data_IF_469507224643
#
_entry.id   IF_469507224643
#
_cell.length_a   1.000
_cell.length_b   1.000
_cell.length_c   1.000
_cell.angle_alpha   90.00
_cell.angle_beta   90.00
_cell.angle_gamma   90.00
#
_symmetry.space_group_name_H-M   'P 1'
#
loop_
_entity.id
_entity.type
_entity.pdbx_description
1 polymer ?
#
# COMPACT_ATOMS: atom_id res chain seq x y z
N UNK A 1 -11.80 -21.36 8.32
CA UNK A 1 -11.75 -20.58 7.23
C UNK A 1 -10.34 -20.44 6.59
N UNK A 2 -10.22 -21.45 5.95
CA UNK A 2 -8.95 -21.13 4.75
C UNK A 2 -8.65 -20.43 4.39
N UNK A 3 -7.43 -19.61 4.28
CA UNK A 3 -7.09 -18.03 4.01
C UNK A 3 -7.35 -17.82 2.30
N UNK A 4 -7.79 -17.16 1.84
CA UNK A 4 -8.89 -17.29 0.02
C UNK A 4 -7.49 -15.78 -0.01
N UNK A 5 -7.46 -16.42 -1.31
CA UNK A 5 -6.87 -15.35 -1.77
C UNK A 5 -7.76 -14.63 -2.79
N UNK A 6 -8.05 -12.59 -2.68
CA UNK A 6 -8.96 -12.28 -2.98
C UNK A 6 -7.84 -10.88 -4.33
N UNK A 7 -8.06 -11.79 -5.35
CA UNK A 7 -7.93 -10.75 -6.79
C UNK A 7 -8.72 -9.26 -7.20
N UNK A 8 -8.22 -8.05 -6.77
CA UNK A 8 -9.68 -7.50 -7.40
C UNK A 8 -9.13 -6.98 -9.16
N UNK A 9 -10.01 -7.17 -9.55
CA UNK A 9 -9.56 -7.12 -11.01
C UNK A 9 -10.82 -5.40 -11.35
N UNK A 10 -9.90 -4.34 -12.23
CA UNK A 10 -10.13 -3.16 -12.53
C UNK A 10 -10.87 -3.52 -14.27
N UNK A 11 -11.46 -2.93 -14.71
CA UNK A 11 -11.19 -2.38 -16.24
C UNK A 11 -13.16 -1.78 -16.40
N UNK A 12 -13.23 -1.94 -17.86
CA UNK A 12 -14.24 -1.28 -18.11
C UNK A 12 -15.66 -2.27 -18.16
N UNK A 13 -16.55 -1.80 -17.42
CA UNK A 13 -17.57 -3.08 -17.12
C UNK A 13 -17.16 -4.53 -16.82
N UNK A 14 -15.74 -4.10 -16.19
CA UNK A 14 -16.25 -5.96 -16.01
C UNK A 14 -16.73 -6.50 -14.87
N UNK A 15 -17.40 -6.00 -14.15
CA UNK A 15 -18.52 -6.14 -13.00
C UNK A 15 -19.39 -7.44 -13.53
N UNK A 16 -19.42 -7.56 -15.18
CA UNK A 16 -20.93 -8.25 -16.07
C UNK A 16 -19.91 -9.43 -16.37
N UNK A 17 -18.49 -9.37 -16.78
CA UNK A 17 -17.56 -10.53 -16.89
C UNK A 17 -18.31 -12.03 -16.31
N UNK A 18 -18.55 -12.81 -17.52
CA UNK A 18 -17.94 -14.30 -16.28
C UNK A 18 -16.72 -14.41 -16.73
N UNK A 19 -16.06 -15.02 -15.56
CA UNK A 19 -14.70 -15.44 -14.87
C UNK A 19 -14.88 -16.91 -15.08
N UNK A 20 -13.47 -17.62 -15.35
CA UNK A 20 -13.14 -18.59 -15.72
C UNK A 20 -11.74 -18.94 -15.29
N UNK A 21 -10.99 -19.73 -14.84
CA UNK A 21 -9.34 -20.37 -14.87
C UNK A 21 -9.20 -21.21 -15.65
N UNK A 22 -8.06 -21.49 -16.61
CA UNK A 22 -7.85 -22.81 -16.94
C UNK A 22 -7.36 -24.11 -15.65
N UNK A 23 -7.65 -25.34 -15.94
CA UNK A 23 -7.36 -26.37 -15.23
C UNK A 23 -5.96 -25.81 -14.83
N UNK A 24 -5.59 -25.98 -12.92
CA UNK A 24 -4.59 -25.33 -12.40
C UNK A 24 -4.51 -26.31 -11.21
N UNK A 25 -3.27 -27.32 -10.83
CA UNK A 25 -3.33 -28.62 -9.72
C UNK A 25 -3.29 -27.61 -8.52
N UNK A 26 -4.33 -27.59 -7.82
CA UNK A 26 -3.75 -27.24 -6.16
C UNK A 26 -4.43 -25.47 -6.60
N UNK A 27 -5.21 -24.85 -7.48
CA UNK A 27 -6.01 -23.60 -7.22
C UNK A 27 -7.31 -23.71 -8.11
N UNK A 28 -8.38 -23.11 -7.17
CA UNK A 28 -10.12 -23.09 -7.63
C UNK A 28 -10.26 -21.55 -7.32
N UNK A 29 -10.94 -21.42 -8.22
CA UNK A 29 -12.03 -19.75 -8.22
C UNK A 29 -12.85 -20.41 -7.42
N UNK A 30 -13.14 -19.61 -6.18
CA UNK A 30 -13.85 -20.11 -5.45
C UNK A 30 -15.19 -19.48 -5.71
N UNK A 31 -15.08 -18.38 -6.02
CA UNK A 31 -16.22 -17.01 -5.84
C UNK A 31 -15.68 -15.77 -7.10
N UNK A 32 -16.59 -15.23 -7.31
CA UNK A 32 -16.22 -13.59 -8.07
C UNK A 32 -17.29 -13.24 -7.14
N UNK A 33 -17.03 -11.62 -6.61
CA UNK A 33 -18.30 -10.68 -6.63
C UNK A 33 -18.02 -9.15 -7.47
N UNK A 34 -19.15 -8.91 -7.73
CA UNK A 34 -19.21 -7.62 -8.09
C UNK A 34 -20.11 -6.60 -7.04
N UNK A 35 -19.23 -5.48 -6.74
CA UNK A 35 -20.27 -4.21 -5.85
C UNK A 35 -20.62 -3.45 -6.74
N UNK A 36 -20.78 -2.10 -6.07
CA UNK A 36 -21.37 -0.85 -6.77
C UNK A 36 -20.76 -0.68 -7.91
N UNK A 37 -19.58 -0.14 -7.75
CA UNK A 37 -19.28 0.17 -9.16
C UNK A 37 -18.55 -1.35 -10.91
N UNK A 38 -19.49 -0.66 -12.16
CA UNK A 38 -19.64 -1.82 -13.01
C UNK A 38 -18.18 -1.95 -13.34
N UNK A 39 -16.69 -1.51 -12.97
CA UNK A 39 -15.04 -1.55 -13.22
C UNK A 39 -14.60 -2.50 -12.47
N UNK A 40 -15.15 -2.67 -11.46
CA UNK A 40 -14.45 -3.73 -10.16
C UNK A 40 -15.02 -4.70 -10.27
N UNK A 41 -14.09 -6.23 -10.09
CA UNK A 41 -14.67 -7.33 -9.56
C UNK A 41 -13.50 -8.01 -8.96
N UNK A 42 -14.01 -8.99 -8.15
CA UNK A 42 -13.39 -9.67 -7.03
C UNK A 42 -13.58 -10.87 -6.93
N UNK A 43 -11.99 -11.67 -7.12
CA UNK A 43 -12.05 -13.05 -7.68
C UNK A 43 -11.10 -13.54 -6.28
N UNK A 44 -11.79 -14.66 -5.93
CA UNK A 44 -11.72 -15.50 -4.42
C UNK A 44 -11.04 -16.54 -4.90
N UNK A 45 -9.96 -17.11 -4.25
CA UNK A 45 -9.01 -18.44 -5.05
C UNK A 45 -8.89 -18.87 -3.96
N UNK A 46 -9.16 -20.14 -3.10
CA UNK A 46 -8.47 -21.61 -2.88
C UNK A 46 -7.19 -21.87 -3.13
N UNK A 47 -6.48 -22.03 -2.75
CA UNK A 47 -4.57 -22.27 -3.07
C UNK A 47 -4.20 -22.79 -2.15
N UNK A 48 -4.16 -24.61 -2.47
CA UNK A 48 -3.48 -25.76 -2.13
C UNK A 48 -2.27 -25.12 -1.61
N UNK A 49 -1.82 -26.37 -0.64
CA UNK A 49 -0.22 -26.08 -0.35
C UNK A 49 0.48 -26.24 -0.91
N UNK A 50 0.30 -27.44 -2.02
CA UNK A 50 0.67 -28.21 -2.86
C UNK A 50 0.68 -27.64 -4.10
N UNK A 51 0.21 -26.62 -4.38
CA UNK A 51 0.02 -25.67 -5.64
C UNK A 51 1.42 -25.46 -6.54
N UNK A 52 2.20 -25.78 -7.24
CA UNK A 52 3.00 -25.33 -7.87
C UNK A 52 3.38 -24.20 -8.33
N UNK A 53 4.25 -23.08 -8.53
CA UNK A 53 4.31 -21.79 -8.95
C UNK A 53 4.25 -21.99 -10.70
N UNK A 54 3.79 -21.05 -10.60
CA UNK A 54 3.31 -21.05 -12.31
C UNK A 54 2.58 -19.91 -13.17
N UNK A 55 2.12 -20.05 -14.03
CA UNK A 55 1.15 -18.83 -14.46
C UNK A 55 -0.16 -19.48 -14.71
N UNK A 56 -1.10 -18.89 -14.23
CA UNK A 56 -2.46 -19.39 -14.02
C UNK A 56 -3.18 -18.08 -15.32
N UNK A 57 -4.25 -18.74 -16.33
CA UNK A 57 -4.53 -17.81 -17.01
C UNK A 57 -6.34 -17.80 -16.44
N UNK A 58 -6.49 -16.50 -15.95
CA UNK A 58 -7.80 -16.27 -16.01
C UNK A 58 -8.69 -15.81 -16.82
N UNK A 59 -9.53 -16.29 -17.51
CA UNK A 59 -10.32 -15.64 -18.78
C UNK A 59 -11.81 -15.14 -18.23
N UNK A 60 -11.84 -13.83 -18.65
CA UNK A 60 -13.05 -13.12 -18.54
C UNK A 60 -13.90 -12.94 -19.92
N UNK A 61 -15.53 -13.63 -19.98
CA UNK A 61 -15.76 -13.42 -21.00
C UNK A 61 -16.96 -12.28 -20.69
N UNK A 62 -16.72 -10.91 -20.96
CA UNK A 62 -17.43 -10.04 -21.17
C UNK A 62 -18.40 -9.72 -22.83
N UNK A 63 -19.41 -9.81 -22.88
CA UNK A 63 -20.45 -9.14 -23.72
C UNK A 63 -20.39 -10.62 -25.35
N UNK A 64 -19.87 -12.01 -24.73
CA UNK A 64 -19.17 -12.73 -25.59
C UNK A 64 -17.71 -12.04 -26.51
N UNK A 65 -16.80 -11.02 -26.00
CA UNK A 65 -15.38 -11.26 -26.29
C UNK A 65 -14.51 -11.63 -25.16
N UNK A 66 -13.91 -12.42 -25.18
CA UNK A 66 -12.75 -13.42 -24.26
C UNK A 66 -11.64 -12.34 -24.12
N UNK A 67 -11.21 -12.03 -23.00
CA UNK A 67 -10.05 -11.59 -22.33
C UNK A 67 -8.97 -12.65 -21.32
N UNK A 68 -7.94 -12.71 -21.98
CA UNK A 68 -7.50 -13.44 -20.80
C UNK A 68 -6.00 -12.81 -19.78
N UNK A 69 -6.42 -12.81 -18.49
CA UNK A 69 -5.07 -12.51 -17.78
C UNK A 69 -4.18 -13.49 -17.43
N UNK A 70 -3.30 -13.21 -17.42
CA UNK A 70 -2.09 -14.16 -17.08
C UNK A 70 -1.53 -13.94 -15.66
N UNK A 71 -1.97 -15.05 -14.81
CA UNK A 71 -1.73 -14.50 -13.46
C UNK A 71 -0.64 -15.40 -12.93
N UNK A 72 0.80 -14.62 -12.39
CA UNK A 72 1.37 -15.55 -12.07
C UNK A 72 1.54 -15.97 -10.44
N UNK A 73 1.13 -17.15 -10.16
CA UNK A 73 2.31 -17.41 -8.89
C UNK A 73 3.39 -18.36 -8.86
N UNK A 74 3.75 -17.14 -7.81
CA UNK A 74 5.30 -16.98 -7.39
C UNK A 74 5.83 -18.34 -6.30
N UNK A 75 6.61 -18.79 -6.86
CA UNK A 75 7.54 -19.13 -5.14
C UNK A 75 7.24 -19.00 -4.17
N UNK A 76 7.09 -19.02 -2.90
CA UNK A 76 7.55 -18.39 -1.97
C UNK A 76 9.01 -18.83 -1.76
N UNK A 77 10.02 -17.59 -1.71
CA UNK A 77 11.08 -17.61 -1.11
C UNK A 77 11.73 -17.46 -0.02
N UNK A 78 11.81 -18.65 1.13
CA UNK A 78 12.29 -18.94 2.28
C UNK A 78 13.78 -19.20 3.03
N UNK A 79 14.46 -19.00 1.72
CA UNK A 79 16.03 -19.20 1.90
C UNK A 79 16.38 -18.38 2.31
N UNK A 80 17.21 -18.16 3.39
CA UNK A 80 18.35 -17.30 4.57
C UNK A 80 17.47 -15.98 4.00
N UNK A 81 16.04 -16.33 5.15
CA UNK A 81 15.38 -14.69 5.61
C UNK A 81 15.14 -15.25 6.78
N UNK A 82 15.82 -14.65 7.50
CA UNK A 82 15.36 -14.70 9.12
C UNK A 82 14.21 -13.22 9.12
N UNK A 83 12.68 -13.82 9.41
CA UNK A 83 11.79 -12.83 9.72
C UNK A 83 11.83 -11.85 11.08
N UNK A 84 13.61 -11.81 11.56
CA UNK A 84 13.93 -11.26 12.35
C UNK A 84 13.02 -9.84 12.51
N UNK A 85 11.95 -9.60 13.16
CA UNK A 85 11.27 -8.09 13.35
C UNK A 85 12.29 -7.24 14.23
N UNK A 86 11.94 -6.23 14.76
CA UNK A 86 12.48 -5.53 15.25
C UNK A 86 12.12 -5.33 16.64
N UNK A 87 12.81 -4.77 17.56
CA UNK A 87 12.54 -4.97 19.17
C UNK A 87 13.19 -3.93 20.19
N UNK A 88 13.10 -3.85 20.90
CA UNK A 88 13.39 -3.08 22.14
C UNK A 88 15.08 -2.64 22.14
N UNK A 89 15.81 -3.95 21.61
CA UNK A 89 17.34 -3.73 21.28
C UNK A 89 17.80 -2.86 19.64
N UNK A 90 17.32 -2.77 19.23
CA UNK A 90 17.02 -1.75 18.07
C UNK A 90 17.16 -0.21 17.98
N UNK A 91 17.82 0.60 17.47
CA UNK A 91 18.22 1.93 17.30
C UNK A 91 17.54 2.22 15.75
N UNK A 92 16.04 2.97 16.10
CA UNK A 92 15.37 3.25 14.81
C UNK A 92 15.91 4.40 14.06
N UNK A 93 16.37 4.46 12.96
CA UNK A 93 16.96 5.88 12.73
C UNK A 93 15.68 6.09 11.28
N UNK A 94 14.75 7.17 11.61
CA UNK A 94 14.06 7.49 11.24
C UNK A 94 14.79 8.75 9.42
N UNK A 95 13.63 8.27 8.40
CA UNK A 95 14.97 8.71 6.98
C UNK A 95 13.39 9.30 6.38
N UNK A 96 13.02 10.61 5.92
CA UNK A 96 12.36 11.04 4.93
C UNK A 96 13.40 10.83 3.61
N UNK A 97 12.76 9.78 2.65
CA UNK A 97 13.89 9.55 1.34
C UNK A 97 14.00 10.73 0.34
N UNK A 98 12.98 11.65 0.42
CA UNK A 98 12.87 12.68 -1.06
C UNK A 98 13.86 13.58 -0.19
N UNK A 99 14.36 13.95 1.29
CA UNK A 99 15.23 14.64 1.67
C UNK A 99 16.52 14.23 2.19
N UNK A 100 16.47 12.59 2.15
CA UNK A 100 18.06 12.31 2.34
C UNK A 100 19.34 12.17 1.49
N UNK A 101 19.19 11.67 -0.13
CA UNK A 101 19.72 11.65 -0.49
C UNK A 101 19.52 11.42 -1.72
N UNK A 102 20.02 12.44 -2.95
CA UNK A 102 19.80 11.73 -4.20
C UNK A 102 21.03 10.57 -4.70
N UNK A 103 20.72 9.64 -5.40
CA UNK A 103 21.63 8.86 -6.29
C UNK A 103 21.91 9.09 -7.22
N UNK A 104 22.37 8.11 -8.21
CA UNK A 104 21.69 8.03 -9.97
C UNK A 104 20.57 7.14 -10.29
N UNK A 105 19.53 8.40 -11.09
CA UNK A 105 18.21 8.32 -11.36
C UNK A 105 17.89 9.15 -12.34
N UNK A 106 17.41 8.49 -13.40
CA UNK A 106 16.15 9.15 -14.48
C UNK A 106 14.65 10.19 -14.27
N UNK A 107 15.08 11.00 -13.19
CA UNK A 107 14.18 12.10 -12.60
C UNK A 107 13.19 12.17 -13.81
N UNK A 108 13.48 12.41 -15.21
CA UNK A 108 12.13 12.75 -16.06
C UNK A 108 11.87 11.53 -16.72
N UNK A 109 12.59 9.98 -16.93
CA UNK A 109 11.29 9.17 -16.99
C UNK A 109 10.78 8.75 -16.08
N UNK A 110 11.10 9.39 -14.70
CA UNK A 110 10.08 9.42 -13.46
C UNK A 110 8.73 9.63 -13.56
N UNK A 111 7.98 10.56 -14.66
CA UNK A 111 7.36 11.54 -14.05
C UNK A 111 6.35 10.92 -15.22
N UNK A 112 7.19 10.08 -16.34
CA UNK A 112 6.41 9.57 -17.26
C UNK A 112 5.10 8.44 -16.98
N UNK A 113 3.61 9.27 -17.57
CA UNK A 113 2.66 7.96 -17.31
C UNK A 113 1.91 8.75 -15.46
N UNK A 114 2.40 9.34 -15.26
CA UNK A 114 1.82 10.28 -13.54
C UNK A 114 0.39 11.33 -14.23
N UNK A 115 -0.39 11.12 -13.30
CA UNK A 115 -1.07 11.67 -13.49
C UNK A 115 -1.04 13.30 -13.28
N UNK A 116 -0.01 13.34 -11.97
CA UNK A 116 0.34 14.73 -11.74
C UNK A 116 2.07 15.07 -11.48
N UNK A 117 2.67 15.31 -13.14
CA UNK A 117 4.38 14.85 -13.32
C UNK A 117 4.97 15.89 -12.47
N UNK A 118 4.91 16.07 -11.26
CA UNK A 118 5.31 17.21 -10.48
C UNK A 118 6.96 16.51 -10.14
N UNK A 119 8.05 17.39 -10.41
CA UNK A 119 9.47 17.16 -10.41
C UNK A 119 9.64 17.31 -9.11
N UNK A 120 11.50 17.60 -8.99
CA UNK A 120 12.16 18.00 -8.06
C UNK A 120 12.19 20.02 -7.96
N UNK A 121 11.63 20.64 -7.57
CA UNK A 121 11.91 21.67 -6.89
C UNK A 121 12.22 22.69 -5.51
N UNK A 122 13.98 22.45 -5.02
CA UNK A 122 14.62 22.39 -3.86
C UNK A 122 14.60 23.76 -3.48
N UNK A 123 13.74 25.01 -4.23
CA UNK A 123 13.88 26.24 -3.54
C UNK A 123 12.40 25.87 -2.81
N UNK A 124 11.56 25.33 -3.33
CA UNK A 124 10.05 25.11 -2.54
C UNK A 124 10.46 24.46 -1.00
N UNK A 125 10.07 24.77 0.00
CA UNK A 125 10.34 24.03 1.17
C UNK A 125 9.25 22.66 0.81
N UNK A 126 8.35 23.28 0.51
CA UNK A 126 6.63 22.01 0.58
C UNK A 126 6.82 21.49 -1.24
N UNK A 127 7.77 21.47 -1.71
CA UNK A 127 8.09 20.59 -2.66
C UNK A 127 8.90 19.74 -2.34
N UNK A 128 9.17 18.66 -3.40
CA UNK A 128 9.79 17.40 -3.98
C UNK A 128 11.48 18.05 -4.14
N UNK A 129 12.78 17.43 -2.92
CA UNK A 129 13.84 17.59 -3.38
C UNK A 129 15.00 16.82 -4.35
N UNK A 130 14.18 15.31 -4.61
CA UNK A 130 14.67 14.68 -5.11
C UNK A 130 15.99 13.78 -4.63
N UNK A 131 15.34 13.28 -3.38
CA UNK A 131 16.16 12.47 -2.54
C UNK A 131 15.47 10.97 -3.40
N UNK A 132 16.27 10.05 -3.25
CA UNK A 132 15.34 8.56 -4.21
C UNK A 132 16.30 7.32 -3.33
N UNK A 133 15.53 6.08 -3.70
CA UNK A 133 15.81 5.10 -3.13
C UNK A 133 17.47 4.64 -3.44
N UNK A 134 17.94 4.95 -4.70
CA UNK A 134 19.36 4.60 -4.95
C UNK A 134 20.32 5.60 -4.00
N UNK A 135 20.07 7.04 -3.57
CA UNK A 135 20.54 7.66 -2.95
C UNK A 135 20.71 7.22 -1.65
N UNK A 136 19.41 6.90 -0.86
CA UNK A 136 19.79 5.99 0.80
C UNK A 136 20.74 4.41 0.51
N UNK A 137 20.88 3.71 -1.07
CA UNK A 137 21.74 2.86 -1.00
C UNK A 137 22.96 3.32 -0.65
N UNK A 138 23.12 4.15 -1.47
CA UNK A 138 24.85 4.97 -1.88
C UNK A 138 25.17 5.67 -0.64
N UNK A 139 24.44 5.66 0.52
CA UNK A 139 24.72 6.23 2.33
C UNK A 139 24.56 5.16 3.03
N UNK A 140 24.05 3.83 2.77
CA UNK A 140 24.22 2.93 3.69
C UNK A 140 25.67 2.73 4.60
N UNK A 141 26.61 2.99 4.36
CA UNK A 141 28.16 2.62 4.84
C UNK A 141 27.86 4.15 5.93
N UNK A 142 27.78 5.29 5.86
CA UNK A 142 27.45 6.64 6.69
C UNK A 142 25.92 6.30 7.75
N UNK A 143 25.24 5.02 7.30
CA UNK A 143 23.79 4.92 8.39
C UNK A 143 24.57 4.07 9.43
N UNK A 144 25.01 2.81 8.72
CA UNK A 144 25.67 2.23 9.68
C UNK A 144 27.11 2.73 10.41
N UNK A 145 27.33 3.70 10.10
CA UNK A 145 28.62 4.58 11.07
C UNK A 145 27.96 5.35 12.35
N UNK A 146 26.55 5.21 12.00
CA UNK A 146 26.07 6.00 13.61
C UNK A 146 25.23 5.33 14.42
N UNK A 147 25.47 3.62 14.32
CA UNK A 147 25.21 2.68 15.20
C UNK A 147 24.07 2.48 14.54
N UNK A 148 22.86 3.01 14.15
CA UNK A 148 21.73 2.64 13.85
C UNK A 148 21.48 1.12 13.47
N UNK A 149 20.43 0.36 13.62
CA UNK A 149 20.16 -1.31 13.51
C UNK A 149 18.96 -1.17 12.76
N UNK A 150 18.19 -0.32 12.23
CA UNK A 150 16.58 -0.34 11.46
C UNK A 150 16.50 1.18 11.15
N UNK A 151 16.14 1.11 9.87
CA UNK A 151 15.91 1.82 8.96
C UNK A 151 14.60 2.00 9.23
N UNK A 152 13.48 3.39 9.59
CA UNK A 152 12.11 3.60 9.11
C UNK A 152 12.24 4.67 8.08
N UNK A 153 11.87 3.87 6.58
CA UNK A 153 11.55 4.69 6.39
C UNK A 153 10.14 5.76 5.60
N UNK A 154 10.18 6.87 6.19
CA UNK A 154 8.44 7.44 5.71
C UNK A 154 8.49 6.94 4.41
N UNK A 155 6.92 7.00 3.86
CA UNK A 155 6.14 5.94 3.25
C UNK A 155 7.16 6.62 2.16
N UNK A 156 6.84 5.18 1.02
CA UNK A 156 7.97 5.22 -0.07
C UNK A 156 6.78 4.58 -1.15
N UNK A 157 5.78 4.23 -1.24
CA UNK A 157 4.42 4.15 -2.26
C UNK A 157 4.07 5.15 -3.14
N UNK A 158 3.62 5.31 -4.40
CA UNK A 158 3.11 5.93 -5.27
C UNK A 158 2.07 7.49 -4.49
N UNK A 159 2.61 8.49 -4.85
CA UNK A 159 1.67 9.75 -4.29
C UNK A 159 1.56 10.48 -5.69
N UNK A 160 0.99 10.13 -6.27
CA UNK A 160 0.84 11.00 -7.48
C UNK A 160 -0.79 11.78 -7.24
N UNK A 161 -0.19 12.96 -6.79
CA UNK A 161 -1.20 13.88 -5.93
C UNK A 161 -0.74 15.95 -6.41
N UNK A 162 -1.70 16.15 -6.74
CA UNK A 162 -2.01 17.43 -7.22
C UNK A 162 -0.87 18.61 -6.27
N UNK A 163 -0.66 18.20 -5.51
CA UNK A 163 0.29 18.83 -4.36
C UNK A 163 1.98 18.17 -4.38
N UNK A 164 2.17 17.63 -4.95
CA UNK A 164 3.36 16.73 -5.24
C UNK A 164 3.62 15.82 -3.66
N UNK A 165 3.31 15.80 -3.18
CA UNK A 165 3.05 14.82 -1.53
C UNK A 165 4.44 13.97 -1.12
N UNK A 166 5.64 15.39 -1.12
CA UNK A 166 7.07 14.72 -1.00
C UNK A 166 7.12 13.86 0.00
N UNK A 167 6.04 14.08 1.06
CA UNK A 167 6.14 13.14 2.16
C UNK A 167 5.97 11.82 2.50
N UNK A 168 5.26 11.02 1.26
CA UNK A 168 4.46 10.20 1.09
C UNK A 168 3.34 9.75 1.29
N UNK A 169 2.90 10.20 2.34
CA UNK A 169 1.18 9.62 3.50
C UNK A 169 0.55 9.82 2.19
N UNK A 170 0.15 10.20 0.72
CA UNK A 170 -1.02 10.59 0.52
C UNK A 170 -0.71 9.02 -0.89
N UNK A 171 -0.19 7.85 -0.22
CA UNK A 171 -0.79 7.14 -0.99
C UNK A 171 -1.97 7.03 -2.15
N UNK A 172 -1.40 6.80 -3.29
CA UNK A 172 -1.99 6.61 -4.38
C UNK A 172 -2.39 5.24 -5.49
N UNK A 173 -0.93 4.24 -5.04
CA UNK A 173 -0.95 2.85 -5.24
C UNK A 173 -0.50 2.35 -4.16
N UNK A 174 -1.42 1.00 -3.39
CA UNK A 174 -0.26 0.08 -2.46
C UNK A 174 0.18 -0.52 -3.00
N UNK A 175 0.82 -0.93 -4.24
CA UNK A 175 1.21 -2.10 -5.04
C UNK A 175 2.50 -1.95 -5.27
N UNK A 176 3.00 -0.44 -5.65
CA UNK A 176 3.93 0.39 -5.88
C UNK A 176 4.66 1.22 -5.54
N UNK A 177 6.14 1.26 -5.86
CA UNK A 177 7.07 2.47 -5.05
C UNK A 177 6.82 3.99 -5.87
N UNK A 178 6.76 4.76 -5.93
CA UNK A 178 6.65 6.28 -5.54
C UNK A 178 8.18 6.52 -7.06
N UNK A 179 7.27 6.41 -8.82
CA UNK A 179 8.61 6.48 -9.37
C UNK A 179 9.63 7.17 -9.09
N UNK A 180 9.13 8.67 -8.63
CA UNK A 180 10.68 9.35 -7.97
C UNK A 180 11.21 8.71 -7.35
N UNK A 181 10.52 7.79 -6.41
CA UNK A 181 11.88 7.58 -5.35
C UNK A 181 12.97 6.14 -5.91
N UNK A 182 11.57 5.46 -6.83
CA UNK A 182 12.23 4.38 -8.01
C UNK A 182 11.53 3.70 -7.91
N UNK A 183 11.95 2.25 -8.34
CA UNK A 183 11.06 1.20 -8.16
C UNK A 183 10.44 -0.46 -7.53
N UNK A 184 9.91 -1.17 -7.52
CA UNK A 184 9.89 -1.77 -6.39
C UNK A 184 11.12 -2.92 -6.25
N UNK A 185 12.17 -3.34 -7.31
CA UNK A 185 13.29 -4.11 -7.26
C UNK A 185 14.34 -2.87 -6.93
N UNK A 186 14.26 -1.50 -6.62
CA UNK A 186 14.91 -0.91 -6.36
C UNK A 186 14.89 -0.28 -4.85
N UNK A 187 13.50 -0.95 -4.23
CA UNK A 187 13.05 -1.21 -2.79
C UNK A 187 13.75 -2.50 -2.23
N UNK A 188 13.49 -3.30 -3.18
CA UNK A 188 14.12 -4.61 -2.61
C UNK A 188 15.38 -4.65 -2.44
N UNK A 189 16.47 -4.51 -3.20
CA UNK A 189 17.84 -3.88 -3.48
C UNK A 189 18.28 -3.32 -2.38
N UNK A 190 17.27 -2.25 -2.02
CA UNK A 190 17.83 -1.53 -0.21
C UNK A 190 17.34 -1.80 0.57
N UNK A 191 16.30 -3.26 0.81
CA UNK A 191 16.53 -4.37 2.36
C UNK A 191 17.31 -5.38 2.47
N UNK A 192 17.36 -5.05 0.61
CA UNK A 192 18.94 -6.79 0.78
C UNK A 192 20.12 -6.19 1.22
N UNK A 193 20.65 -4.55 0.81
CA UNK A 193 21.61 -4.21 0.88
C UNK A 193 21.90 -4.03 2.60
N UNK A 194 21.15 -3.19 2.61
CA UNK A 194 20.79 -2.77 4.50
C UNK A 194 21.09 -4.47 5.13
N UNK A 195 20.26 -5.41 5.35
CA UNK A 195 20.72 -6.37 5.77
C UNK A 195 21.87 -7.28 5.56
N UNK A 196 22.74 -6.71 4.29
CA UNK A 196 23.93 -7.44 4.65
C UNK A 196 25.11 -6.73 5.57
N UNK A 197 24.84 -5.24 6.10
CA UNK A 197 25.54 -4.32 7.05
C UNK A 197 24.36 -4.91 8.50
N UNK A 198 23.76 -5.92 8.39
CA UNK A 198 23.00 -6.00 9.27
C UNK A 198 21.48 -5.27 9.36
N UNK A 199 21.15 -3.94 9.26
CA UNK A 199 20.28 -3.17 9.26
C UNK A 199 18.87 -3.57 8.76
N UNK A 200 17.98 -3.90 9.75
CA UNK A 200 16.65 -3.86 9.15
C UNK A 200 16.35 -2.77 8.90
N UNK A 201 15.07 -3.05 8.22
CA UNK A 201 14.09 -2.39 7.19
C UNK A 201 12.48 -2.33 7.86
N UNK A 202 12.25 -1.26 8.23
CA UNK A 202 10.68 -1.01 8.66
C UNK A 202 9.86 -0.22 7.11
N UNK A 203 9.10 -0.45 6.83
CA UNK A 203 8.35 0.26 5.74
C UNK A 203 7.20 1.16 6.62
N UNK A 204 7.06 2.02 6.16
CA UNK A 204 5.74 3.20 6.57
C UNK A 204 4.32 2.73 5.45
N UNK A 205 3.64 2.77 6.26
CA UNK A 205 2.08 1.74 5.88
C UNK A 205 0.91 2.72 5.91
N UNK A 206 0.24 3.37 4.93
CA UNK A 206 -0.92 4.10 5.27
C UNK A 206 -2.37 3.59 5.37
N UNK A 207 -3.44 2.81 5.89
CA UNK A 207 -4.20 2.44 5.78
C UNK A 207 -5.56 3.05 6.29
N UNK A 208 -4.81 4.04 6.57
CA UNK A 208 -6.28 4.75 7.46
C UNK A 208 -6.91 5.61 6.40
N UNK A 209 -6.39 6.34 5.17
CA UNK A 209 -6.47 6.95 4.09
C UNK A 209 -5.63 6.86 2.81
N UNK A 210 -6.60 7.35 1.71
CA UNK A 210 -5.37 7.04 0.51
C UNK A 210 -5.23 9.17 0.11
N UNK A 211 -4.64 8.86 -1.28
CA UNK A 211 -4.40 10.36 -1.51
C UNK A 211 -5.72 10.35 -2.62
N UNK A 212 -6.24 11.64 -2.35
CA UNK A 212 -7.33 12.23 -3.41
C UNK A 212 -7.03 11.98 -5.09
N UNK A 213 -5.70 11.90 -5.26
CA UNK A 213 -5.40 11.41 -6.57
C UNK A 213 -5.06 9.76 -7.16
N UNK A 214 -5.73 9.12 -5.85
CA UNK A 214 -6.30 7.63 -5.99
C UNK A 214 -7.63 7.07 -6.71
N UNK A 215 -7.53 6.16 -7.97
CA UNK A 215 -8.72 5.89 -9.00
C UNK A 215 -9.57 5.78 -7.99
N UNK A 216 -9.61 5.29 -6.75
CA UNK A 216 -11.15 5.30 -5.45
C UNK A 216 -11.95 6.46 -5.82
N UNK A 217 -11.33 7.30 -5.82
CA UNK A 217 -11.50 8.80 -5.23
C UNK A 217 -12.54 8.81 -6.28
N UNK A 218 -12.44 8.46 -7.32
CA UNK A 218 -13.38 8.84 -9.24
C UNK A 218 -14.00 7.91 -9.27
N UNK A 219 -14.00 6.73 -8.52
CA UNK A 219 -14.82 5.66 -9.03
C UNK A 219 -14.43 4.02 -7.80
N UNK A 220 -15.33 4.09 -6.58
CA UNK A 220 -15.22 3.60 -6.16
C UNK A 220 -15.57 2.45 -6.47
N UNK A 221 -15.05 1.21 -5.65
CA UNK A 221 -15.55 -0.21 -5.91
C UNK A 221 -17.16 -0.28 -5.30
N UNK A 222 -17.38 0.14 -4.36
CA UNK A 222 -18.40 0.07 -3.80
C UNK A 222 -19.01 1.30 -2.80
N UNK A 223 -20.15 1.43 -2.63
CA UNK A 223 -20.33 3.19 -1.61
C UNK A 223 -19.78 3.53 -0.67
N UNK A 224 -19.69 2.76 -0.16
CA UNK A 224 -19.18 2.23 1.40
C UNK A 224 -17.43 1.85 1.49
N UNK A 225 -16.63 2.27 0.42
CA UNK A 225 -14.98 2.04 -0.33
C UNK A 225 -14.81 3.71 1.27
N UNK A 226 -15.24 4.50 0.67
CA UNK A 226 -14.68 5.42 1.79
C UNK A 226 -15.82 6.02 2.42
N UNK A 227 -15.72 6.47 3.79
CA UNK A 227 -16.40 6.83 4.62
C UNK A 227 -16.64 8.64 4.66
N UNK A 228 -17.67 9.13 4.26
CA UNK A 228 -18.42 10.92 4.33
C UNK A 228 -17.76 10.62 2.71
N UNK A 229 -18.25 10.18 1.78
CA UNK A 229 -17.49 10.05 0.33
C UNK A 229 -17.91 11.38 -0.36
N UNK A 230 -18.83 11.63 0.11
CA UNK A 230 -19.29 13.61 -0.93
C UNK A 230 -18.10 13.80 -0.15
N UNK A 231 -16.92 13.92 0.33
CA UNK A 231 -15.42 14.81 0.85
C UNK A 231 -15.63 16.22 1.68
N UNK A 232 -16.76 16.42 2.29
CA UNK A 232 -16.59 17.70 2.83
C UNK A 232 -16.42 17.49 4.08
N UNK A 233 -16.56 16.35 4.86
CA UNK A 233 -15.95 16.51 6.21
C UNK A 233 -14.70 15.93 7.08
N UNK A 234 -13.60 16.90 7.08
CA UNK A 234 -12.68 16.43 7.97
C UNK A 234 -12.54 16.07 9.04
N UNK A 235 -11.48 15.41 9.73
CA UNK A 235 -11.61 14.92 10.92
C UNK A 235 -11.36 16.13 12.01
N UNK A 236 -12.46 16.08 13.68
CA UNK A 236 -12.16 16.80 14.17
C UNK A 236 -11.36 16.04 15.40
N UNK A 237 -10.39 15.44 15.38
CA UNK A 237 -9.72 14.35 15.70
C UNK A 237 -9.16 15.46 17.22
N UNK A 238 -9.41 14.85 18.41
CA UNK A 238 -9.16 15.11 19.74
C UNK A 238 -9.51 13.94 20.55
N UNK A 239 -8.09 13.46 21.16
CA UNK A 239 -7.78 12.54 22.17
C UNK A 239 -8.62 12.35 23.02
N UNK A 240 -9.22 13.77 23.74
CA UNK A 240 -10.49 13.51 24.85
C UNK A 240 -11.48 13.13 24.17
N UNK A 241 -12.11 13.18 23.05
CA UNK A 241 -13.09 12.65 22.17
C UNK A 241 -13.16 10.84 22.29
N UNK A 242 -12.10 10.41 22.50
CA UNK A 242 -11.95 9.38 21.84
C UNK A 242 -11.83 9.00 23.41
N UNK A 243 -11.68 9.04 24.19
CA UNK A 243 -11.88 8.35 25.59
C UNK A 243 -12.46 9.27 26.54
N UNK A 244 -13.69 9.92 25.91
CA UNK A 244 -14.94 10.19 26.71
C UNK A 244 -15.68 9.01 26.97
N UNK A 245 -16.48 8.32 27.44
CA UNK A 245 -17.30 7.25 27.46
C UNK A 245 -18.98 7.79 27.64
N UNK A 246 -18.86 9.28 27.62
CA UNK A 246 -20.31 10.08 26.94
C UNK A 246 -20.25 10.94 26.30
N UNK A 247 -19.01 10.58 24.98
CA UNK A 247 -19.16 11.29 23.69
C UNK A 247 -20.09 11.28 23.03
N UNK A 248 -20.72 12.51 22.45
CA UNK A 248 -21.54 12.26 21.50
C UNK A 248 -21.27 11.32 20.15
N UNK A 249 -22.57 10.32 19.86
CA UNK A 249 -22.26 10.04 18.29
C UNK A 249 -21.86 10.42 17.31
N UNK A 250 -22.22 11.68 17.29
CA UNK A 250 -21.72 12.77 16.11
C UNK A 250 -20.24 12.87 16.44
N UNK A 251 -19.84 13.71 17.51
CA UNK A 251 -18.49 14.02 17.56
C UNK A 251 -17.57 12.74 17.74
N UNK A 252 -18.07 11.32 17.93
CA UNK A 252 -17.76 10.03 18.04
C UNK A 252 -17.34 9.95 16.27
N UNK A 253 -18.36 9.32 15.58
CA UNK A 253 -18.31 9.45 13.89
C UNK A 253 -17.67 10.62 13.15
N UNK A 254 -17.90 11.95 13.88
CA UNK A 254 -16.79 13.32 12.95
C UNK A 254 -15.08 12.83 13.38
N UNK A 255 -14.81 12.24 14.13
CA UNK A 255 -13.69 11.83 14.98
C UNK A 255 -12.55 10.86 14.10
N UNK A 256 -13.54 9.35 13.87
CA UNK A 256 -13.17 8.09 13.81
C UNK A 256 -13.61 8.01 12.08
N UNK A 257 -14.60 8.58 11.39
CA UNK A 257 -14.50 8.75 9.83
C UNK A 257 -14.71 9.82 9.59
N UNK A 258 -14.15 11.02 9.98
CA UNK A 258 -13.43 12.22 8.97
C UNK A 258 -12.20 12.18 8.34
N UNK A 259 -12.38 12.29 7.16
CA UNK A 259 -11.10 12.46 6.44
C UNK A 259 -9.55 13.82 6.88
N UNK A 260 -9.02 13.08 7.04
CA UNK A 260 -7.39 13.49 7.71
C UNK A 260 -7.44 14.82 7.19
N UNK A 261 -6.96 15.29 6.16
CA UNK A 261 -7.39 16.59 5.17
C UNK A 261 -8.17 16.42 3.84
N UNK A 262 -8.34 17.27 3.66
CA UNK A 262 -9.51 17.41 2.21
C UNK A 262 -8.75 16.59 0.98
N UNK A 263 -7.20 16.65 1.26
CA UNK A 263 -6.65 15.80 -0.03
C UNK A 263 -6.23 13.97 0.71
N UNK A 264 -7.16 13.81 1.98
CA UNK A 264 -6.69 12.49 2.22
C UNK A 264 -7.84 11.83 2.79
N UNK A 265 -8.94 11.69 1.73
CA UNK A 265 -9.80 10.57 1.96
C UNK A 265 -9.78 9.31 2.87
N UNK A 266 -10.83 9.54 4.07
CA UNK A 266 -11.08 8.49 5.12
C UNK A 266 -10.97 6.93 4.17
N UNK A 267 -10.63 6.23 4.61
CA UNK A 267 -10.88 4.76 4.14
C UNK A 267 -12.09 4.10 4.92
N UNK A 268 -12.87 3.26 4.63
CA UNK A 268 -13.69 2.01 5.49
C UNK A 268 -13.26 0.96 5.79
N UNK A 269 -12.54 0.89 6.62
CA UNK A 269 -11.90 -0.90 7.37
C UNK A 269 -12.77 -1.41 7.41
N UNK A 270 -14.03 -1.15 7.75
CA UNK A 270 -15.49 -1.85 8.24
C UNK A 270 -15.90 -2.49 6.83
N UNK A 271 -15.53 -2.59 5.60
CA UNK A 271 -15.27 -3.06 4.20
C UNK A 271 -14.59 -4.12 4.06
N UNK A 272 -15.53 -5.67 3.87
CA UNK A 272 -14.31 -6.46 4.12
C UNK A 272 -13.71 -6.71 3.18
N UNK A 273 -14.11 -6.31 1.61
CA UNK A 273 -13.09 -6.33 0.34
C UNK A 273 -12.10 -5.49 0.95
N UNK A 274 -12.22 -4.35 1.31
CA UNK A 274 -10.65 -3.13 1.26
C UNK A 274 -10.05 -3.46 2.37
N UNK A 275 -10.54 -3.78 3.74
CA UNK A 275 -9.50 -4.88 5.00
C UNK A 275 -8.72 -5.40 4.18
N UNK A 276 -9.65 -6.96 3.46
CA UNK A 276 -8.83 -8.06 3.19
C UNK A 276 -7.46 -7.71 2.12
N UNK A 277 -7.93 -6.20 1.13
CA UNK A 277 -6.96 -6.10 0.34
C UNK A 277 -5.70 -5.75 1.08
N UNK A 278 -5.67 -4.58 2.21
CA UNK A 278 -5.13 -3.85 2.56
C UNK A 278 -4.01 -4.59 3.41
N UNK A 279 -4.52 -6.13 3.83
CA UNK A 279 -3.71 -7.15 5.06
C UNK A 279 -3.26 -7.68 3.78
N UNK A 280 -3.61 -8.38 2.49
CA UNK A 280 -2.72 -8.67 1.56
C UNK A 280 -1.72 -7.98 1.29
N UNK A 281 -1.98 -6.73 1.22
CA UNK A 281 -1.07 -5.61 0.69
C UNK A 281 0.19 -5.73 1.59
N UNK A 282 0.03 -5.96 3.25
CA UNK A 282 0.80 -6.06 3.93
C UNK A 282 1.62 -7.68 4.00
N UNK A 283 1.22 -8.29 3.65
CA UNK A 283 1.70 -9.78 3.50
C UNK A 283 2.61 -9.46 2.37
N UNK A 284 2.28 -8.78 1.24
CA UNK A 284 2.63 -8.78 -0.31
C UNK A 284 4.07 -8.16 0.02
N UNK A 285 3.98 -7.01 0.82
CA UNK A 285 5.34 -6.32 1.05
C UNK A 285 6.28 -7.01 1.82
N UNK A 286 5.75 -7.57 2.73
CA UNK A 286 6.79 -8.62 3.32
C UNK A 286 7.58 -9.54 3.01
N UNK A 287 5.90 -10.27 2.15
CA UNK A 287 6.94 -11.18 1.13
C UNK A 287 7.81 -10.99 0.04
N UNK A 288 7.88 -10.45 -0.07
CA UNK A 288 8.16 -9.08 -1.73
C UNK A 288 9.35 -8.87 -1.63
N UNK A 289 9.74 -8.19 -0.60
CA UNK A 289 10.41 -6.99 -0.39
C UNK A 289 11.20 -7.73 1.35
N UNK A 290 11.12 -8.30 1.72
CA UNK A 290 11.71 -9.16 2.91
C UNK A 290 11.74 -7.79 3.84
N UNK A 291 10.83 -7.02 4.10
CA UNK A 291 11.44 -5.64 5.10
C UNK A 291 10.89 -6.74 6.91
N UNK A 292 11.84 -5.94 7.51
CA UNK A 292 12.15 -6.90 9.46
C UNK A 292 10.69 -6.75 9.80
N UNK A 293 9.54 -5.43 9.01
CA UNK A 293 8.48 -4.82 10.17
C UNK A 293 7.92 -3.46 9.25
N UNK A 294 6.37 -3.77 10.10
CA UNK A 294 5.67 -2.09 9.57
C UNK A 294 5.40 -1.26 10.39
N UNK A 295 5.76 -0.12 9.72
CA UNK A 295 5.01 0.71 10.94
C UNK A 295 3.40 1.29 10.02
N UNK A 296 2.69 1.29 10.88
CA UNK A 296 1.26 1.51 10.76
C UNK A 296 1.08 3.21 10.86
N UNK A 297 1.11 3.77 10.00
CA UNK A 297 0.57 5.16 10.21
C UNK A 297 -0.94 5.30 10.52
N UNK A 298 -0.88 6.20 11.84
CA UNK A 298 -2.54 6.36 12.28
C UNK A 298 -3.44 5.27 12.71
N UNK A 299 -2.89 4.54 12.98
CA UNK A 299 -3.14 2.75 13.36
C UNK A 299 -4.39 3.01 13.69
N UNK A 300 -5.04 1.53 13.47
CA UNK A 300 -6.21 1.39 13.98
C UNK A 300 -7.21 2.09 15.32
N UNK A 301 -6.54 2.35 15.60
CA UNK A 301 -7.07 3.04 17.19
C UNK A 301 -8.52 3.82 16.75
N UNK A 302 -9.23 3.86 15.97
CA UNK A 302 -10.08 4.43 15.39
C UNK A 302 -11.09 3.09 15.56
N UNK A 303 -10.61 1.96 15.24
CA UNK A 303 -11.09 0.08 14.43
C UNK A 303 -11.48 -0.81 16.03
N UNK A 304 -9.93 -0.22 16.59
CA UNK A 304 -9.91 -1.55 17.98
C UNK A 304 -10.58 -1.00 19.17
N UNK A 305 -11.43 -2.08 19.78
CA UNK A 305 -11.46 -2.05 20.82
C UNK A 305 -10.23 -2.26 21.73
N UNK A 306 -9.90 -1.56 22.78
CA UNK A 306 -9.17 -1.84 23.53
C UNK A 306 -8.96 -3.26 23.67
N UNK A 307 -7.82 -3.96 23.16
CA UNK A 307 -7.44 -5.34 23.75
C UNK A 307 -7.37 -5.24 24.80
N UNK A 308 -7.95 -6.25 25.83
CA UNK A 308 -7.91 -5.80 27.65
C UNK A 308 -6.44 -7.27 27.78
#
# INVERSE_FOLDING_TARGET
QEPSLQVMVTGPGIADARVSIAPYPGVELTDTVSLDSPNYKFLYFNISPEAAPGKLDITFNLKGRKYTLLYELRQRDRKGVDYAGFDASDVLYLLIPDRFAQGDFDAAKALEGMQYPIGADRDDPNGRHGGNIRGIIDRLDYIDSLGVTAIWSCPVLENDMPGGSYHGYATTDYYRIDPRFGTNEDWQQLVAEANKKGIKVVMDMIFNHSGIGHPWVKDMPSKDWLNHPDGEETTNFRLSTLHDPYVSDYDLDHTVNGWFVKAMPDLNQRNIHLMKYLIQNSIWWIESSKISGIRMDLSLIHISEPTR
#
